data_IF_527550219656
#
_entry.id   IF_527550219656
#
_cell.length_a   1.000
_cell.length_b   1.000
_cell.length_c   1.000
_cell.angle_alpha   90.00
_cell.angle_beta   90.00
_cell.angle_gamma   90.00
#
_symmetry.space_group_name_H-M   'P 1'
#
loop_
_entity.id
_entity.type
_entity.pdbx_description
1 polymer ?
#
# COMPACT_ATOMS: atom_id res chain seq x y z
N UNK A 1 13.74 -9.23 3.71
CA UNK A 1 12.70 -9.77 3.45
C UNK A 1 12.49 -11.16 3.31
N UNK A 2 12.89 -11.91 2.46
CA UNK A 2 12.80 -13.17 2.43
C UNK A 2 13.47 -13.70 3.78
N UNK A 3 14.39 -13.37 4.01
CA UNK A 3 14.88 -14.49 5.42
C UNK A 3 13.75 -14.08 6.54
N UNK A 4 13.51 -12.86 6.32
CA UNK A 4 12.13 -12.48 7.23
C UNK A 4 10.90 -13.15 7.42
N UNK A 5 10.39 -13.34 6.38
CA UNK A 5 9.33 -13.87 6.14
C UNK A 5 9.55 -15.45 6.32
N UNK A 6 10.58 -16.26 5.95
CA UNK A 6 11.10 -17.47 6.60
C UNK A 6 11.02 -17.64 8.14
N UNK A 7 11.55 -16.59 8.73
CA UNK A 7 11.86 -16.61 10.16
C UNK A 7 10.13 -16.94 10.79
N UNK A 8 9.39 -15.66 10.05
CA UNK A 8 7.68 -15.09 10.92
C UNK A 8 7.01 -17.11 10.39
N UNK A 9 7.50 -17.78 9.49
CA UNK A 9 7.18 -18.95 8.55
C UNK A 9 7.42 -20.00 9.92
N UNK A 10 8.36 -20.16 10.17
CA UNK A 10 8.59 -20.85 11.09
C UNK A 10 8.66 -20.43 12.52
N UNK A 11 8.48 -19.46 12.99
CA UNK A 11 7.88 -19.22 13.95
C UNK A 11 6.00 -19.58 14.28
N UNK A 12 5.57 -19.33 13.40
CA UNK A 12 4.13 -19.39 12.73
C UNK A 12 3.61 -20.86 13.17
N UNK A 13 4.35 -21.71 12.53
CA UNK A 13 4.07 -23.39 12.35
C UNK A 13 4.42 -23.69 13.55
N UNK A 14 5.24 -23.08 14.25
CA UNK A 14 5.24 -23.46 15.70
C UNK A 14 4.09 -23.29 16.67
N UNK A 15 3.12 -22.55 15.91
CA UNK A 15 1.97 -22.69 16.77
C UNK A 15 0.91 -23.93 17.00
N UNK A 16 0.79 -24.29 18.33
CA UNK A 16 -0.45 -25.28 18.37
C UNK A 16 -1.72 -24.68 17.71
N UNK A 17 -1.86 -23.58 17.61
CA UNK A 17 -3.20 -23.10 17.73
C UNK A 17 -2.92 -22.40 16.05
N UNK A 18 -2.46 -22.90 14.84
CA UNK A 18 -1.97 -22.87 13.81
C UNK A 18 -3.30 -23.14 13.08
N UNK A 19 -4.05 -23.05 12.27
CA UNK A 19 -5.21 -23.63 11.57
C UNK A 19 -5.10 -23.62 9.97
N UNK A 20 -4.08 -25.01 9.58
CA UNK A 20 -3.79 -25.11 8.47
C UNK A 20 -5.03 -25.79 7.02
N UNK A 21 -6.14 -26.31 7.95
CA UNK A 21 -7.50 -25.97 6.96
C UNK A 21 -7.99 -24.92 6.40
N UNK A 22 -8.06 -23.85 7.47
CA UNK A 22 -8.49 -22.88 7.24
C UNK A 22 -7.97 -21.84 6.54
N UNK A 23 -6.51 -21.86 7.02
CA UNK A 23 -5.12 -20.70 6.62
C UNK A 23 -4.38 -21.36 5.43
N UNK A 24 -4.15 -22.29 5.11
CA UNK A 24 -3.22 -22.78 4.50
C UNK A 24 -1.81 -22.70 5.48
N UNK A 25 -1.16 -22.88 4.79
CA UNK A 25 0.86 -22.66 5.56
C UNK A 25 0.76 -21.13 6.25
N UNK A 26 1.61 -20.40 6.87
CA UNK A 26 1.77 -19.23 7.35
C UNK A 26 2.81 -18.48 5.81
N UNK A 27 1.74 -17.28 5.34
CA UNK A 27 3.35 -16.35 4.52
C UNK A 27 3.00 -17.25 3.11
N UNK A 28 2.11 -18.16 3.18
CA UNK A 28 2.22 -18.76 1.65
C UNK A 28 2.46 -18.14 0.49
N UNK A 29 2.23 -18.96 -0.61
CA UNK A 29 2.86 -17.95 -2.07
C UNK A 29 1.72 -17.17 -2.56
N UNK A 30 -0.05 -17.38 -2.46
CA UNK A 30 -1.07 -16.67 -2.58
C UNK A 30 -0.33 -15.18 -1.91
N UNK A 31 -0.72 -15.34 -0.23
CA UNK A 31 -0.42 -14.12 0.11
C UNK A 31 0.88 -13.62 -0.42
N UNK A 32 2.00 -14.33 -0.65
CA UNK A 32 3.05 -13.17 -1.05
C UNK A 32 2.79 -12.66 -2.46
N UNK A 33 2.26 -12.98 -3.28
CA UNK A 33 1.55 -12.89 -4.69
C UNK A 33 0.28 -11.49 -4.60
N UNK A 34 -0.08 -11.97 -3.62
CA UNK A 34 -1.45 -10.66 -3.07
C UNK A 34 -0.73 -9.63 -2.66
N UNK A 35 -0.02 -9.41 -2.11
CA UNK A 35 0.88 -8.20 -1.63
C UNK A 35 1.69 -7.77 -2.40
N UNK A 36 2.25 -8.21 -3.04
CA UNK A 36 2.93 -7.75 -4.07
C UNK A 36 2.05 -7.09 -5.37
N UNK A 37 0.89 -7.39 -5.73
CA UNK A 37 -0.26 -6.87 -6.30
C UNK A 37 -0.92 -5.91 -5.65
N UNK A 38 -0.87 -5.91 -4.43
CA UNK A 38 -1.80 -4.50 -3.27
C UNK A 38 -0.27 -3.43 -3.70
N UNK A 39 1.12 -3.45 -3.67
CA UNK A 39 2.06 -2.76 -4.12
C UNK A 39 1.86 -2.45 -5.27
N UNK A 40 1.77 -3.19 -6.67
CA UNK A 40 1.68 -3.29 -7.91
C UNK A 40 0.08 -1.61 -8.24
N UNK A 41 -0.51 -3.19 -8.80
CA UNK A 41 -1.70 -2.96 -9.26
C UNK A 41 -2.37 -1.68 -8.45
N UNK A 42 -2.95 -2.57 -7.20
CA UNK A 42 -3.88 -1.83 -6.49
C UNK A 42 -3.16 -0.36 -5.87
N UNK A 43 -1.95 0.08 -5.78
CA UNK A 43 -1.28 1.24 -5.72
C UNK A 43 -1.58 2.26 -7.13
N UNK A 44 -1.03 2.01 -8.43
CA UNK A 44 -1.47 2.80 -9.37
C UNK A 44 -2.80 3.02 -9.67
N UNK A 45 -3.92 1.55 -9.36
CA UNK A 45 -5.52 2.03 -9.05
C UNK A 45 -5.84 3.23 -8.07
N UNK A 46 -5.13 3.48 -7.18
CA UNK A 46 -5.59 4.47 -6.00
C UNK A 46 -4.80 5.59 -6.56
N UNK A 47 -3.73 5.49 -6.85
CA UNK A 47 -3.14 7.03 -7.64
C UNK A 47 -4.14 7.17 -9.04
N UNK A 48 -4.97 6.22 -9.81
CA UNK A 48 -5.69 6.53 -10.78
C UNK A 48 -7.22 7.33 -10.24
N UNK A 49 -7.79 6.83 -8.98
CA UNK A 49 -9.19 7.21 -8.63
C UNK A 49 -8.40 8.32 -7.20
N UNK A 50 -7.11 8.55 -7.63
CA UNK A 50 -6.91 10.36 -7.00
C UNK A 50 -6.73 11.47 -8.37
N UNK A 51 -7.22 10.80 -9.26
CA UNK A 51 -7.22 11.54 -10.68
C UNK A 51 -5.85 11.47 -11.13
N UNK A 52 -5.02 11.14 -11.20
CA UNK A 52 -3.51 10.89 -11.95
C UNK A 52 -3.80 9.59 -12.93
N UNK A 53 -2.96 10.38 -14.03
CA UNK A 53 -2.85 9.20 -15.26
C UNK A 53 -1.90 8.72 -15.07
N UNK A 54 -1.76 7.40 -15.99
CA UNK A 54 0.09 6.93 -16.59
C UNK A 54 -0.28 6.31 -17.96
N UNK A 55 1.38 6.91 -18.75
CA UNK A 55 1.33 6.18 -19.74
C UNK A 55 1.72 4.89 -19.88
N UNK A 56 1.49 4.36 -21.11
CA UNK A 56 1.16 2.79 -21.21
C UNK A 56 3.00 2.44 -20.39
N UNK A 57 4.39 2.78 -21.00
CA UNK A 57 4.86 2.90 -20.62
C UNK A 57 5.36 2.90 -19.45
N UNK A 58 4.89 3.52 -18.22
CA UNK A 58 4.87 4.38 -17.07
C UNK A 58 4.65 2.72 -16.04
N UNK A 59 3.01 2.39 -16.94
CA UNK A 59 2.26 1.17 -16.27
C UNK A 59 3.39 0.31 -16.51
N UNK A 60 4.19 -0.54 -17.47
CA UNK A 60 4.60 -1.16 -17.80
C UNK A 60 5.71 -0.92 -16.80
N UNK A 61 6.30 -0.01 -16.57
CA UNK A 61 8.14 0.15 -15.87
C UNK A 61 7.76 -0.58 -14.20
N UNK A 62 6.30 -0.27 -13.80
CA UNK A 62 5.48 -0.06 -12.49
C UNK A 62 5.59 -1.86 -12.55
N UNK A 63 4.98 -2.59 -13.13
CA UNK A 63 4.37 -3.63 -13.14
C UNK A 63 6.06 -4.94 -13.62
N UNK A 64 7.12 -4.08 -14.32
CA UNK A 64 8.19 -4.83 -14.70
C UNK A 64 9.07 -4.47 -12.78
N UNK A 65 9.15 -3.54 -12.64
CA UNK A 65 10.01 -3.59 -11.23
C UNK A 65 9.30 -4.46 -10.20
N UNK A 66 8.03 -4.16 -9.78
CA UNK A 66 7.34 -5.23 -9.17
C UNK A 66 7.43 -6.75 -9.06
N UNK A 67 7.62 -7.09 -10.90
CA UNK A 67 7.70 -8.65 -10.92
C UNK A 67 9.12 -9.07 -10.47
N UNK A 68 10.05 -7.93 -10.25
CA UNK A 68 11.38 -8.41 -10.39
C UNK A 68 11.59 -8.11 -8.87
N UNK A 69 10.67 -7.22 -7.90
CA UNK A 69 10.59 -7.65 -6.26
C UNK A 69 10.35 -9.02 -6.36
N UNK A 70 9.09 -9.15 -6.57
CA UNK A 70 8.71 -10.59 -6.44
C UNK A 70 9.39 -12.03 -6.73
N UNK A 71 10.28 -11.65 -7.85
CA UNK A 71 11.51 -12.72 -7.77
C UNK A 71 12.13 -12.56 -6.77
N UNK A 72 13.07 -11.29 -6.13
CA UNK A 72 13.54 -11.23 -5.20
C UNK A 72 12.89 -12.02 -4.03
N UNK A 73 11.71 -11.58 -3.78
CA UNK A 73 10.97 -12.33 -1.93
C UNK A 73 10.85 -13.34 -2.59
N UNK A 74 10.90 -14.36 -3.90
CA UNK A 74 11.04 -15.90 -3.39
C UNK A 74 9.58 -16.01 -3.51
N UNK A 75 8.91 -15.48 -4.92
CA UNK A 75 7.39 -15.92 -5.41
C UNK A 75 7.70 -16.66 -6.43
N UNK A 76 6.71 -17.95 -6.35
CA UNK A 76 7.10 -19.02 -7.49
C UNK A 76 7.01 -18.37 -9.16
N UNK A 77 7.37 -18.61 -9.65
CA UNK A 77 7.39 -17.66 -11.30
C UNK A 77 6.29 -18.12 -11.56
N UNK A 78 5.34 -18.69 -11.30
CA UNK A 78 3.94 -18.97 -12.32
C UNK A 78 3.30 -17.79 -11.65
N UNK A 79 3.06 -17.83 -10.43
CA UNK A 79 2.32 -16.60 -9.63
C UNK A 79 2.83 -15.23 -9.98
N UNK A 80 3.81 -14.95 -10.07
CA UNK A 80 4.00 -13.72 -10.72
C UNK A 80 3.66 -13.01 -11.58
N UNK A 81 3.05 -11.79 -11.78
CA UNK A 81 2.29 -11.60 -13.00
C UNK A 81 3.50 -10.74 -14.70
N UNK A 82 3.07 -11.36 -15.19
CA UNK A 82 4.01 -11.14 -16.26
C UNK A 82 3.52 -9.71 -17.34
N UNK A 83 2.11 -9.40 -17.51
CA UNK A 83 1.75 -8.26 -17.63
C UNK A 83 0.79 -7.94 -16.39
N UNK A 84 -0.09 -6.68 -16.96
CA UNK A 84 -0.74 -5.58 -16.14
C UNK A 84 -2.46 -6.37 -16.73
N UNK A 85 -2.62 -7.21 -17.45
CA UNK A 85 -3.91 -7.86 -17.70
C UNK A 85 -3.47 -9.19 -16.86
N UNK A 86 -2.41 -10.04 -16.91
CA UNK A 86 -2.05 -11.11 -15.66
C UNK A 86 -2.28 -10.63 -14.36
N UNK A 87 -1.78 -9.20 -14.17
CA UNK A 87 -2.08 -9.21 -12.50
C UNK A 87 -3.65 -8.73 -12.35
N UNK A 88 -4.32 -8.05 -12.99
CA UNK A 88 -5.79 -7.84 -12.88
C UNK A 88 -6.50 -9.21 -12.54
N UNK A 89 -6.02 -10.52 -13.99
CA UNK A 89 -6.59 -12.06 -13.39
C UNK A 89 -6.25 -12.41 -12.02
N UNK A 90 -5.12 -12.60 -11.61
CA UNK A 90 -4.59 -12.55 -10.16
C UNK A 90 -5.16 -12.14 -9.25
N UNK A 91 -5.36 -10.82 -9.18
CA UNK A 91 -5.84 -10.10 -8.48
C UNK A 91 -7.28 -10.07 -7.96
N UNK A 92 -8.35 -10.59 -9.00
CA UNK A 92 -9.48 -10.60 -9.19
C UNK A 92 -9.71 -11.95 -8.37
N UNK A 93 -8.98 -13.19 -8.30
CA UNK A 93 -8.87 -14.50 -7.34
C UNK A 93 -8.20 -14.15 -6.63
N UNK A 94 -7.75 -13.34 -5.98
CA UNK A 94 -7.23 -13.39 -4.82
C UNK A 94 -8.49 -11.88 -4.21
N UNK A 95 -9.06 -11.14 -4.75
CA UNK A 95 -9.67 -10.75 -3.91
C UNK A 95 -10.97 -11.54 -3.86
N UNK A 96 -11.14 -12.72 -4.19
CA UNK A 96 -12.46 -13.14 -4.16
C UNK A 96 -12.36 -14.49 -2.92
N UNK A 97 -11.11 -14.41 -2.97
CA UNK A 97 -10.70 -15.67 -1.64
C UNK A 97 -10.20 -15.15 -0.53
N UNK A 98 -9.21 -13.97 -0.47
CA UNK A 98 -8.27 -13.40 0.64
C UNK A 98 -8.98 -12.01 1.16
N UNK A 99 -9.53 -11.03 0.46
CA UNK A 99 -9.79 -9.90 0.75
C UNK A 99 -11.61 -9.58 1.42
N UNK A 100 -11.59 -10.76 1.93
CA UNK A 100 -12.77 -10.72 2.69
C UNK A 100 -12.59 -10.33 4.10
N UNK A 101 -13.28 -9.27 5.04
CA UNK A 101 -13.33 -8.56 5.96
C UNK A 101 -13.36 -9.63 6.72
N UNK A 102 -12.39 -9.84 8.39
CA UNK A 102 -12.81 -10.52 9.20
C UNK A 102 -12.05 -9.90 10.52
N UNK A 103 -12.34 -10.29 11.34
CA UNK A 103 -12.11 -9.54 13.03
C UNK A 103 -10.80 -9.29 13.05
N UNK A 104 -9.69 -10.49 12.65
CA UNK A 104 -8.23 -9.95 12.84
C UNK A 104 -7.86 -7.98 11.71
N UNK A 105 -8.89 -8.18 10.55
CA UNK A 105 -8.77 -7.15 9.65
C UNK A 105 -9.40 -6.09 10.49
N UNK A 106 -10.62 -6.58 10.67
CA UNK A 106 -11.04 -4.98 11.82
C UNK A 106 -9.91 -4.58 13.20
N UNK A 107 -9.44 -5.44 13.60
CA UNK A 107 -9.08 -5.25 14.95
C UNK A 107 -7.85 -4.35 14.47
N UNK A 108 -7.16 -4.88 13.49
CA UNK A 108 -5.86 -3.99 12.58
C UNK A 108 -6.22 -2.67 12.24
N UNK A 109 -7.50 -2.65 11.73
CA UNK A 109 -7.79 -1.54 10.99
C UNK A 109 -8.07 -0.44 12.04
N UNK A 110 -8.94 -0.54 13.55
CA UNK A 110 -8.98 -0.13 14.88
C UNK A 110 -7.74 0.48 14.87
N UNK A 111 -6.66 -0.29 15.41
CA UNK A 111 -5.44 0.00 15.81
C UNK A 111 -4.82 0.57 15.01
N UNK A 112 -4.12 0.99 13.30
CA UNK A 112 -4.64 1.96 12.59
C UNK A 112 -4.87 3.03 12.51
N UNK A 113 -6.19 3.07 12.92
CA UNK A 113 -6.93 4.43 13.34
C UNK A 113 -6.76 4.97 14.42
N UNK A 114 -6.29 3.88 15.25
CA UNK A 114 -5.90 5.00 16.97
C UNK A 114 -5.61 6.29 16.76
N UNK A 115 -6.12 7.29 17.27
CA UNK A 115 -5.50 8.79 17.40
C UNK A 115 -4.41 8.49 18.71
N UNK A 116 -3.64 9.56 18.97
CA UNK A 116 -2.74 8.89 20.08
C UNK A 116 -3.07 10.22 20.81
N UNK A 117 -3.11 10.17 22.05
CA UNK A 117 -3.33 11.55 23.11
C UNK A 117 -2.48 12.48 22.06
N UNK A 118 -2.74 13.90 22.45
CA UNK A 118 -2.16 15.12 22.37
C UNK A 118 -2.29 14.98 20.33
N UNK A 119 -2.47 14.28 19.85
CA UNK A 119 -2.25 14.84 18.38
C UNK A 119 -2.78 15.42 17.60
N UNK A 120 -2.10 16.38 17.04
CA UNK A 120 -1.80 17.49 16.31
C UNK A 120 -2.97 17.66 15.79
N UNK A 121 -4.01 19.13 15.65
CA UNK A 121 -5.34 19.15 14.44
C UNK A 121 -4.71 18.40 13.25
N UNK A 122 -4.07 19.21 12.43
CA UNK A 122 -3.24 18.54 11.16
C UNK A 122 -3.28 17.06 10.63
N UNK A 123 -2.86 16.15 11.83
CA UNK A 123 -2.70 14.83 11.86
C UNK A 123 -3.92 14.24 12.17
N UNK A 124 -4.89 14.45 12.79
CA UNK A 124 -6.20 14.00 12.72
C UNK A 124 -6.70 14.62 11.40
N UNK A 125 -7.05 15.54 10.97
CA UNK A 125 -7.71 15.88 9.58
C UNK A 125 -7.01 14.66 8.72
N UNK A 126 -5.38 14.79 8.30
CA UNK A 126 -4.90 13.89 7.34
C UNK A 126 -5.45 12.40 7.77
N UNK A 127 -5.49 11.61 8.55
CA UNK A 127 -6.21 10.21 9.15
C UNK A 127 -7.47 10.43 8.55
N UNK A 128 -8.41 11.31 9.31
CA UNK A 128 -9.89 11.37 8.46
C UNK A 128 -9.92 11.35 6.94
N UNK A 129 -8.90 12.40 6.54
CA UNK A 129 -8.81 12.29 4.58
C UNK A 129 -8.68 10.96 4.65
N UNK A 130 -7.14 10.82 4.82
CA UNK A 130 -6.85 8.92 4.18
C UNK A 130 -7.90 7.58 4.83
N UNK A 131 -8.63 8.06 5.79
CA UNK A 131 -9.84 7.09 5.94
C UNK A 131 -10.93 7.21 5.21
N UNK A 132 -11.47 8.38 4.86
CA UNK A 132 -12.52 8.69 3.92
C UNK A 132 -11.92 8.22 2.24
N UNK A 133 -10.60 8.30 2.11
CA UNK A 133 -10.32 7.65 0.74
C UNK A 133 -10.62 5.98 0.71
N UNK A 134 -9.71 5.52 1.86
CA UNK A 134 -9.50 4.27 1.86
C UNK A 134 -11.09 3.82 1.93
N UNK A 135 -12.07 4.14 2.09
CA UNK A 135 -13.53 4.02 2.66
C UNK A 135 -14.12 4.23 1.03
N UNK A 136 -13.60 4.88 0.53
CA UNK A 136 -13.81 5.19 -1.20
C UNK A 136 -13.29 3.85 -2.29
N UNK A 137 -11.96 3.45 -1.61
CA UNK A 137 -11.44 2.35 -2.76
C UNK A 137 -12.31 1.07 -2.07
N UNK A 138 -12.51 0.86 -1.03
CA UNK A 138 -12.80 -0.64 -0.69
C UNK A 138 -13.93 -0.65 -0.82
N UNK A 139 -14.26 0.45 -1.30
CA UNK A 139 -16.08 0.34 -1.24
C UNK A 139 -16.79 0.03 -0.20
N UNK A 140 -18.44 0.52 -0.38
CA UNK A 140 -19.33 0.83 1.26
C UNK A 140 -19.04 -0.58 2.41
N UNK A 141 -19.66 -2.06 1.43
CA UNK A 141 -19.46 -3.12 1.95
C UNK A 141 -18.28 -3.30 2.82
N UNK A 142 -16.83 -3.45 2.30
CA UNK A 142 -15.67 -3.83 3.09
C UNK A 142 -15.54 -2.70 4.14
N UNK A 143 -15.67 -1.31 3.46
CA UNK A 143 -15.27 -0.11 4.54
C UNK A 143 -15.98 -0.27 6.05
N UNK A 144 -17.41 -0.65 5.74
CA UNK A 144 -18.31 -0.73 6.73
C UNK A 144 -17.79 -2.05 7.87
N UNK A 145 -17.88 -3.36 7.56
CA UNK A 145 -16.98 -4.17 8.02
C UNK A 145 -15.89 -4.27 8.71
N UNK A 146 -14.84 -3.18 8.36
CA UNK A 146 -13.39 -2.83 8.58
C UNK A 146 -13.80 -1.57 9.50
N UNK A 147 -15.04 -1.33 9.77
CA UNK A 147 -15.34 -0.01 11.17
C UNK A 147 -14.66 1.42 10.12
N UNK A 148 -14.67 1.72 8.93
CA UNK A 148 -14.10 2.62 9.04
C UNK A 148 -15.11 3.89 8.67
N UNK A 149 -15.03 4.98 9.39
CA UNK A 149 -15.87 6.41 9.92
C UNK A 149 -16.40 6.64 8.04
N UNK A 150 -17.81 6.84 8.10
CA UNK A 150 -18.49 7.51 7.39
C UNK A 150 -18.80 8.85 7.04
N UNK A 151 -17.53 9.30 7.16
CA UNK A 151 -17.31 10.76 6.84
C UNK A 151 -17.82 11.29 5.45
N UNK A 152 -18.94 11.65 5.02
CA UNK A 152 -19.47 12.40 3.54
C UNK A 152 -18.49 13.29 3.33
N UNK A 153 -19.03 14.78 3.91
CA UNK A 153 -17.72 15.72 3.92
C UNK A 153 -16.67 15.53 3.16
N UNK A 154 -15.50 14.85 4.41
CA UNK A 154 -14.24 14.57 3.41
C UNK A 154 -14.48 13.47 2.69
N UNK A 155 -15.84 12.48 2.32
CA UNK A 155 -15.28 11.93 1.22
C UNK A 155 -15.84 12.75 -0.11
N UNK A 156 -16.51 13.82 0.04
CA UNK A 156 -16.70 14.79 -1.22
C UNK A 156 -15.55 15.39 -1.22
N UNK A 157 -14.34 15.71 -0.04
CA UNK A 157 -13.40 16.41 -0.43
C UNK A 157 -12.59 15.45 -1.10
N UNK A 158 -11.90 14.09 -0.51
CA UNK A 158 -11.58 13.65 -1.65
C UNK A 158 -11.97 13.48 -2.77
N UNK A 159 -13.20 13.32 -3.66
CA UNK A 159 -13.50 13.02 -4.67
C UNK A 159 -13.54 14.77 -5.39
N UNK A 160 -13.34 15.46 -4.59
CA UNK A 160 -13.02 17.34 -5.36
C UNK A 160 -11.76 16.93 -5.74
N UNK A 161 -10.93 16.46 -4.79
CA UNK A 161 -9.26 16.45 -4.80
C UNK A 161 -8.99 15.72 -5.92
N UNK A 162 -9.68 14.60 -6.62
CA UNK A 162 -9.43 13.93 -7.73
C UNK A 162 -9.74 14.63 -8.49
N UNK A 163 -10.77 14.90 -8.83
CA UNK A 163 -11.85 15.57 -9.90
C UNK A 163 -10.63 17.03 -10.16
N UNK A 164 -10.19 17.56 -9.34
CA UNK A 164 -9.06 18.86 -9.17
C UNK A 164 -7.81 18.30 -9.98
N UNK A 165 -6.75 17.31 -9.32
CA UNK A 165 -6.25 16.51 -9.81
C UNK A 165 -6.25 15.96 -11.44
N UNK A 166 -7.24 15.81 -11.80
CA UNK A 166 -8.00 15.08 -13.21
C UNK A 166 -7.59 16.52 -14.16
N UNK A 167 -8.38 17.61 -13.45
CA UNK A 167 -7.79 18.70 -14.92
C UNK A 167 -6.56 19.37 -14.66
N UNK A 168 -5.97 19.55 -13.58
CA UNK A 168 -4.63 19.85 -13.25
C UNK A 168 -4.18 18.89 -14.62
N UNK A 169 -3.93 17.77 -14.17
CA UNK A 169 -3.19 16.67 -15.05
C UNK A 169 -3.25 16.97 -16.42
N UNK A 170 -4.71 17.00 -17.27
CA UNK A 170 -5.51 17.10 -18.79
C UNK A 170 -4.95 18.78 -19.25
N UNK A 171 -4.59 19.29 -17.91
CA UNK A 171 -4.02 21.22 -18.08
C UNK A 171 -2.64 20.82 -18.21
N UNK A 172 -1.85 20.60 -17.73
CA UNK A 172 -0.57 19.97 -17.93
C UNK A 172 0.22 19.36 -19.41
N UNK A 173 -0.83 20.02 -20.37
CA UNK A 173 -0.86 19.79 -21.91
C UNK A 173 -0.58 21.04 -22.70
N UNK A 174 -0.22 22.36 -21.58
CA UNK A 174 -0.01 23.57 -21.76
C UNK A 174 1.15 23.55 -22.02
N UNK A 175 2.35 23.79 -22.61
CA UNK A 175 3.91 24.05 -22.88
C UNK A 175 4.03 24.99 -21.88
N UNK A 176 5.30 24.44 -20.13
CA UNK A 176 5.64 24.98 -19.73
C UNK A 176 5.23 24.79 -18.03
N UNK A 177 3.91 23.70 -18.03
CA UNK A 177 3.52 23.62 -16.69
C UNK A 177 4.00 22.33 -16.39
N UNK A 178 4.70 21.63 -17.48
CA UNK A 178 5.04 20.42 -17.12
C UNK A 178 6.57 20.53 -16.46
N UNK A 179 7.86 21.54 -16.69
CA UNK A 179 8.38 21.80 -15.92
C UNK A 179 8.09 22.49 -14.06
N UNK A 180 7.78 23.06 -14.56
CA UNK A 180 7.00 23.56 -12.97
C UNK A 180 6.66 22.54 -11.97
N UNK A 181 6.38 21.67 -12.65
CA UNK A 181 5.70 20.34 -11.93
C UNK A 181 6.42 19.46 -11.72
N UNK A 182 7.45 19.39 -12.84
CA UNK A 182 8.69 18.19 -12.61
C UNK A 182 9.84 19.21 -11.41
N UNK A 183 9.63 20.59 -11.20
CA UNK A 183 10.41 20.88 -10.40
C UNK A 183 10.02 20.91 -9.19
N UNK A 184 8.42 21.15 -9.01
CA UNK A 184 7.92 20.37 -7.64
C UNK A 184 8.16 19.38 -7.17
N UNK A 185 7.63 18.24 -8.11
CA UNK A 185 8.54 17.09 -7.67
C UNK A 185 9.52 16.44 -7.27
N UNK A 186 10.49 17.24 -8.24
CA UNK A 186 12.02 17.06 -7.32
C UNK A 186 11.96 17.60 -6.09
N UNK A 187 11.74 19.00 -6.16
CA UNK A 187 11.62 19.52 -4.96
C UNK A 187 11.36 18.76 -3.74
N UNK A 188 9.93 18.27 -3.46
CA UNK A 188 9.66 17.67 -2.91
C UNK A 188 10.27 16.14 -2.81
N UNK A 189 10.71 15.34 -3.56
CA UNK A 189 11.22 14.15 -3.27
C UNK A 189 12.81 14.88 -2.79
N UNK A 190 13.26 15.39 -2.90
CA UNK A 190 14.85 16.08 -2.44
C UNK A 190 14.46 16.04 -1.05
N UNK A 191 13.39 17.10 -0.56
CA UNK A 191 12.87 16.99 1.20
C UNK A 191 12.53 15.90 1.74
N UNK A 192 11.84 15.14 1.20
CA UNK A 192 11.14 13.37 1.63
C UNK A 192 12.47 12.99 2.18
N UNK A 193 13.93 13.01 0.85
CA UNK A 193 14.67 11.85 1.24
C UNK A 193 15.61 12.40 1.62
N UNK A 194 15.92 13.88 2.21
CA UNK A 194 16.80 14.20 2.99
C UNK A 194 16.31 14.32 4.26
N UNK A 195 14.79 14.35 4.68
CA UNK A 195 14.06 14.31 6.22
C UNK A 195 14.47 12.86 6.49
N UNK A 196 14.16 11.74 5.41
CA UNK A 196 14.45 10.84 5.33
C UNK A 196 15.79 9.82 6.23
N UNK A 197 17.05 10.70 5.57
CA UNK A 197 18.58 10.53 5.86
C UNK A 197 18.68 10.94 6.86
N UNK A 198 17.81 12.30 7.63
CA UNK A 198 18.39 12.93 8.94
C UNK A 198 17.79 12.54 10.09
N UNK A 199 16.94 11.71 9.61
CA UNK A 199 16.19 10.64 11.04
C UNK A 199 16.64 9.26 10.71
N UNK A 200 17.49 8.79 9.53
CA UNK A 200 18.40 7.00 9.52
C UNK A 200 19.80 7.26 9.45
N UNK A 201 20.06 8.69 9.56
CA UNK A 201 21.76 8.98 9.30
C UNK A 201 22.29 8.49 8.02
N UNK A 202 21.35 8.21 7.12
CA UNK A 202 21.78 7.65 5.63
C UNK A 202 22.25 6.22 5.98
N UNK A 203 22.15 5.01 6.79
CA UNK A 203 22.24 3.92 7.31
C UNK A 203 21.97 3.00 6.21
N UNK A 204 22.48 2.46 6.01
CA UNK A 204 22.43 1.69 4.13
C UNK A 204 22.84 0.11 4.69
N UNK A 205 22.86 -0.05 6.16
CA UNK A 205 24.05 -1.40 6.65
C UNK A 205 22.89 -2.40 6.94
N UNK A 206 21.19 -1.67 6.98
CA UNK A 206 20.41 -2.29 8.04
C UNK A 206 20.75 -2.63 9.27
N UNK A 207 21.71 -2.24 9.69
CA UNK A 207 21.78 -3.22 10.97
C UNK A 207 21.54 -2.59 12.73
N UNK A 208 20.58 -1.50 12.78
CA UNK A 208 20.42 -0.80 13.59
C UNK A 208 18.47 -1.59 13.94
N UNK A 209 18.53 -2.35 14.62
CA UNK A 209 17.60 -2.60 15.37
C UNK A 209 17.15 -3.99 16.25
N UNK A 210 18.03 -4.35 15.90
CA UNK A 210 17.89 -5.90 16.99
C UNK A 210 18.35 -6.00 18.80
N UNK A 211 18.13 -4.49 18.91
CA UNK A 211 18.55 -4.42 20.26
C UNK A 211 17.40 -4.79 21.28
N UNK A 212 16.08 -5.05 21.13
CA UNK A 212 15.32 -5.64 21.68
C UNK A 212 15.62 -7.22 22.35
N UNK A 213 16.59 -7.83 21.57
CA UNK A 213 17.08 -9.20 22.20
C UNK A 213 17.87 -9.18 23.29
N UNK A 214 18.56 -7.79 23.96
CA UNK A 214 19.65 -8.15 25.02
C UNK A 214 18.94 -7.81 26.12
N UNK A 215 17.72 -7.56 26.40
CA UNK A 215 17.11 -7.00 28.06
C UNK A 215 16.31 -8.64 28.64
N UNK A 216 17.55 -9.41 29.13
CA UNK A 216 17.30 -10.21 29.83
C UNK A 216 18.37 -10.89 30.64
#
# INVERSE_FOLDING_TARGET
MRLMHALVRAAMNRRDDWDYEAWDSPVNQIQLAGTLMLFSLANLAGCQAMGMSFSDSERESVFHFWRYVGLLMGIHPELVPTSEEDTWRLFWLEADTEFLPDDDSYALTQALHASIPGEPVFMRLSRTYLSSYSRLILGKTNADRLGLPDNKPMQAAVVGTSVMNWFFERRNVLPGMTRISEEIGQFARRQIVSQGMSQSGGDRTYRRHDNLATAS
#
